data_IF_115895588587
#
_entry.id   IF_115895588587
#
_cell.length_a   1.000
_cell.length_b   1.000
_cell.length_c   1.000
_cell.angle_alpha   90.00
_cell.angle_beta   90.00
_cell.angle_gamma   90.00
#
_symmetry.space_group_name_H-M   'P 1'
#
loop_
_entity.id
_entity.type
_entity.pdbx_description
1 polymer ?
#
# COMPACT_ATOMS: atom_id res chain seq x y z
N UNK A 1 4.87 4.45 29.54
CA UNK A 1 4.07 3.64 29.08
C UNK A 1 4.38 4.09 27.20
N UNK A 2 4.44 5.38 26.93
CA UNK A 2 4.59 6.13 25.38
C UNK A 2 5.55 5.58 25.03
N UNK A 3 6.66 5.31 25.57
CA UNK A 3 7.91 4.79 24.38
C UNK A 3 7.62 3.59 23.91
N UNK A 4 7.00 2.33 24.83
CA UNK A 4 6.17 1.08 24.09
C UNK A 4 5.32 0.99 22.82
N UNK A 5 4.50 1.68 23.42
CA UNK A 5 3.82 1.55 22.15
C UNK A 5 3.87 2.56 20.84
N UNK A 6 5.35 3.34 21.08
CA UNK A 6 6.16 4.22 20.01
C UNK A 6 6.72 3.19 19.71
N UNK A 7 8.02 2.43 19.80
CA UNK A 7 8.52 1.21 19.67
C UNK A 7 8.03 0.33 19.36
N UNK A 8 6.53 -0.49 19.50
CA UNK A 8 6.16 -1.16 18.70
C UNK A 8 5.17 -1.17 17.83
N UNK A 9 4.70 0.48 16.93
CA UNK A 9 4.32 1.03 15.78
C UNK A 9 5.48 1.05 15.04
N UNK A 10 6.94 1.38 15.45
CA UNK A 10 8.14 1.53 14.94
C UNK A 10 8.49 -0.53 14.45
N UNK A 11 8.53 -0.61 15.25
CA UNK A 11 8.58 -2.28 14.13
C UNK A 11 7.68 -2.78 13.54
N UNK A 12 6.30 -2.55 13.71
CA UNK A 12 5.23 -3.25 13.14
C UNK A 12 5.18 -2.63 11.46
N UNK A 13 5.67 -0.79 11.41
CA UNK A 13 6.04 0.06 10.28
C UNK A 13 7.16 -0.82 9.50
N UNK A 14 8.48 -0.95 10.19
CA UNK A 14 9.28 -1.68 9.50
C UNK A 14 9.33 -2.91 9.07
N UNK A 15 7.94 -3.84 9.55
CA UNK A 15 7.61 -4.93 8.97
C UNK A 15 6.82 -4.64 7.77
N UNK A 16 6.25 -4.00 7.92
CA UNK A 16 5.17 -3.50 6.12
C UNK A 16 6.37 -3.15 5.48
N UNK A 17 6.94 -2.37 5.90
CA UNK A 17 8.22 -1.72 4.69
C UNK A 17 8.59 -2.87 4.14
N UNK A 18 9.39 -3.99 5.07
CA UNK A 18 10.17 -5.26 4.56
C UNK A 18 9.23 -5.97 3.30
N UNK A 19 7.85 -5.99 4.05
CA UNK A 19 6.88 -7.34 2.98
C UNK A 19 6.33 -6.40 1.75
N UNK A 20 6.33 -5.00 1.69
CA UNK A 20 5.85 -3.90 0.76
C UNK A 20 7.05 -4.41 -0.27
N UNK A 21 8.18 -4.01 0.15
CA UNK A 21 9.82 -4.11 -0.51
C UNK A 21 9.80 -5.72 -0.99
N UNK A 22 9.70 -6.61 -0.53
CA UNK A 22 9.54 -7.91 -0.59
C UNK A 22 8.69 -8.12 -2.10
N UNK A 23 7.19 -7.85 -1.81
CA UNK A 23 6.14 -8.01 -2.48
C UNK A 23 6.51 -7.46 -4.09
N UNK A 24 7.14 -5.90 -3.71
CA UNK A 24 7.30 -5.74 -5.19
C UNK A 24 8.56 -5.70 -6.06
N UNK A 25 9.75 -6.65 -5.13
CA UNK A 25 10.36 -7.25 -6.03
C UNK A 25 10.56 -8.21 -6.55
N UNK A 26 9.16 -9.17 -6.17
CA UNK A 26 8.77 -10.12 -6.48
C UNK A 26 8.21 -10.30 -7.74
N UNK A 27 7.48 -9.24 -7.66
CA UNK A 27 6.39 -8.82 -8.54
C UNK A 27 7.45 -8.24 -9.72
N UNK A 28 8.24 -7.67 -9.67
CA UNK A 28 9.33 -6.70 -10.17
C UNK A 28 10.18 -8.21 -11.13
N UNK A 29 10.08 -9.09 -10.77
CA UNK A 29 11.17 -10.44 -11.28
C UNK A 29 9.86 -11.23 -11.91
N UNK A 30 9.21 -11.41 -11.71
CA UNK A 30 7.97 -12.74 -12.09
C UNK A 30 7.33 -12.15 -13.37
N UNK A 31 7.23 -10.72 -13.37
CA UNK A 31 6.68 -10.07 -15.04
C UNK A 31 7.54 -10.28 -16.03
N UNK A 32 9.12 -10.35 -15.93
CA UNK A 32 9.90 -10.04 -17.19
C UNK A 32 10.06 -11.97 -16.95
N UNK A 33 9.93 -12.65 -16.47
CA UNK A 33 9.83 -14.26 -16.48
C UNK A 33 8.55 -14.60 -17.23
N UNK A 34 7.68 -13.85 -16.69
CA UNK A 34 6.34 -14.28 -17.29
C UNK A 34 6.20 -13.49 -19.37
N UNK A 35 7.14 -12.84 -19.31
CA UNK A 35 7.36 -12.00 -20.72
C UNK A 35 8.67 -13.22 -21.84
N UNK A 36 9.57 -13.55 -20.99
CA UNK A 36 10.41 -14.68 -21.16
C UNK A 36 9.94 -15.57 -22.21
N UNK A 37 8.76 -16.48 -20.81
CA UNK A 37 8.48 -17.79 -21.11
C UNK A 37 7.17 -17.62 -21.93
N UNK A 38 6.89 -16.51 -22.25
CA UNK A 38 5.97 -16.41 -23.29
C UNK A 38 6.30 -16.01 -24.63
N UNK A 39 7.34 -15.41 -24.70
CA UNK A 39 8.04 -15.06 -26.41
C UNK A 39 9.21 -15.67 -26.41
N UNK A 40 10.01 -16.36 -25.50
CA UNK A 40 11.31 -17.11 -26.22
C UNK A 40 10.94 -18.53 -25.98
N UNK A 41 9.82 -18.92 -24.86
CA UNK A 41 9.63 -20.75 -24.83
C UNK A 41 8.44 -20.66 -25.70
N UNK A 42 7.96 -19.99 -25.64
CA UNK A 42 6.44 -20.47 -26.80
C UNK A 42 5.25 -20.99 -25.84
N UNK A 43 5.67 -21.78 -24.79
CA UNK A 43 4.96 -21.85 -23.50
C UNK A 43 4.77 -20.47 -23.00
N UNK A 44 2.85 -20.44 -22.92
CA UNK A 44 2.75 -19.03 -22.20
C UNK A 44 2.37 -19.58 -20.90
N UNK A 45 3.46 -19.21 -20.10
CA UNK A 45 3.39 -19.97 -18.59
C UNK A 45 2.06 -18.87 -17.64
N UNK A 46 0.90 -19.52 -17.38
CA UNK A 46 -0.02 -18.92 -16.99
C UNK A 46 -0.24 -18.68 -15.30
N UNK A 47 0.72 -18.55 -14.99
CA UNK A 47 0.74 -18.52 -13.27
C UNK A 47 1.37 -17.33 -13.15
N UNK A 48 2.22 -16.43 -14.01
CA UNK A 48 3.00 -14.91 -13.02
C UNK A 48 2.12 -14.12 -13.25
N UNK A 49 0.80 -13.60 -14.22
CA UNK A 49 -0.18 -12.80 -14.30
C UNK A 49 -1.43 -13.00 -12.58
N UNK A 50 -1.79 -14.14 -12.30
CA UNK A 50 -2.60 -14.42 -10.76
C UNK A 50 -1.93 -13.79 -10.03
N UNK A 51 -0.48 -14.54 -9.61
CA UNK A 51 0.60 -14.49 -8.57
C UNK A 51 1.13 -12.96 -8.68
N UNK A 52 1.34 -12.33 -9.83
CA UNK A 52 1.60 -10.84 -9.50
C UNK A 52 0.53 -9.77 -9.51
N UNK A 53 -0.66 -10.29 -9.54
CA UNK A 53 -2.36 -9.60 -9.15
C UNK A 53 -2.05 -10.22 -7.41
N UNK A 54 -1.95 -11.10 -6.65
CA UNK A 54 -1.67 -11.52 -5.42
C UNK A 54 -0.77 -10.64 -4.41
N UNK A 55 0.42 -10.68 -5.29
CA UNK A 55 1.17 -9.71 -4.66
C UNK A 55 1.36 -8.16 -4.79
N UNK A 56 0.61 -7.59 -5.40
CA UNK A 56 0.25 -6.04 -5.82
C UNK A 56 -0.82 -6.12 -4.40
N UNK A 57 -1.90 -7.02 -4.37
CA UNK A 57 -2.86 -6.74 -2.67
C UNK A 57 -1.86 -7.10 -1.90
N UNK A 58 -0.97 -7.87 -1.56
CA UNK A 58 -0.16 -7.54 -0.71
C UNK A 58 0.87 -5.86 -1.04
N UNK A 59 1.42 -5.77 -1.40
CA UNK A 59 2.03 -4.68 -1.77
C UNK A 59 1.48 -3.32 -1.56
N UNK A 60 -0.13 -3.67 -1.92
CA UNK A 60 -0.86 -2.33 -1.88
C UNK A 60 -1.04 -1.88 -0.01
N UNK A 61 -1.64 -2.84 0.35
CA UNK A 61 -2.09 -3.28 1.77
C UNK A 61 -1.06 -3.04 2.73
N UNK A 62 -0.38 -3.49 2.71
CA UNK A 62 1.31 -3.14 3.46
C UNK A 62 2.08 -1.80 3.14
N UNK A 63 2.18 -1.54 1.91
CA UNK A 63 2.75 -0.63 1.28
C UNK A 63 1.98 0.83 1.55
N UNK A 64 0.58 0.54 1.71
CA UNK A 64 -0.02 1.91 1.68
C UNK A 64 -0.23 2.42 3.37
N UNK A 65 -0.16 1.58 4.52
CA UNK A 65 -0.15 1.77 5.59
C UNK A 65 1.25 1.97 6.14
N UNK A 66 2.46 1.90 5.56
CA UNK A 66 3.48 2.00 5.60
C UNK A 66 3.63 3.82 5.13
N UNK A 67 3.38 4.12 3.69
CA UNK A 67 3.67 5.25 3.25
C UNK A 67 2.61 6.08 3.76
N UNK A 68 1.21 5.91 5.09
CA UNK A 68 0.88 6.67 5.47
C UNK A 68 1.53 7.14 6.64
N UNK A 69 2.44 6.63 7.48
CA UNK A 69 3.32 6.80 8.21
C UNK A 69 4.46 7.62 8.23
N UNK A 70 4.62 7.21 6.80
CA UNK A 70 6.06 7.96 6.15
C UNK A 70 5.72 9.98 5.72
N UNK A 71 3.98 9.69 5.45
CA UNK A 71 3.64 10.70 5.26
C UNK A 71 4.32 10.87 3.79
N UNK A 72 4.48 9.99 2.80
CA UNK A 72 4.97 9.94 1.70
C UNK A 72 3.90 10.77 0.54
N UNK A 73 2.52 10.86 1.06
CA UNK A 73 1.81 11.64 0.15
C UNK A 73 2.95 13.03 -0.28
N UNK A 74 4.10 13.17 -0.08
CA UNK A 74 5.06 14.52 -0.52
C UNK A 74 4.54 15.77 -1.81
N UNK A 75 3.99 15.13 -3.15
CA UNK A 75 3.25 15.42 -3.78
C UNK A 75 1.87 16.52 -3.03
N UNK A 76 1.27 15.84 -2.41
CA UNK A 76 0.21 17.04 -1.59
C UNK A 76 0.54 17.68 -0.72
N UNK A 77 1.71 17.75 0.25
CA UNK A 77 2.66 18.18 0.58
C UNK A 77 3.32 19.66 0.53
N UNK A 78 3.74 19.54 -0.74
CA UNK A 78 4.22 20.62 -1.68
C UNK A 78 2.84 21.55 -1.67
N UNK A 79 1.85 21.07 -2.04
CA UNK A 79 0.97 22.08 -2.37
C UNK A 79 0.45 22.33 -0.98
N UNK A 80 0.24 21.86 -0.04
CA UNK A 80 -0.36 22.35 1.43
C UNK A 80 0.77 23.43 2.42
N UNK A 81 1.98 23.16 1.81
CA UNK A 81 2.74 24.22 2.33
C UNK A 81 2.72 25.41 1.99
N UNK A 82 2.14 25.84 0.36
CA UNK A 82 1.89 27.13 0.05
C UNK A 82 0.89 27.68 0.42
N UNK A 83 0.18 26.91 1.65
CA UNK A 83 -1.14 27.61 2.31
C UNK A 83 -0.97 28.30 3.69
N UNK A 84 -1.71 29.27 3.66
CA UNK A 84 -1.78 29.79 5.37
C UNK A 84 -1.91 28.83 6.29
N UNK A 85 -1.66 28.71 7.57
CA UNK A 85 -1.81 27.86 8.69
C UNK A 85 -2.69 27.40 8.99
N UNK A 86 -4.03 28.19 9.22
CA UNK A 86 -5.62 27.62 9.26
C UNK A 86 -5.85 26.98 8.39
N UNK A 87 -5.74 26.87 6.89
CA UNK A 87 -5.59 26.43 5.33
C UNK A 87 -5.34 24.69 5.61
N UNK A 88 -3.76 25.20 6.09
CA UNK A 88 -3.01 23.43 6.21
C UNK A 88 -3.87 22.56 6.96
N UNK A 89 -4.08 23.40 8.49
CA UNK A 89 -4.52 22.16 10.06
C UNK A 89 -6.22 21.95 8.93
N UNK A 90 -6.75 22.97 8.34
CA UNK A 90 -8.10 22.05 7.80
C UNK A 90 -8.23 21.11 6.78
N UNK A 91 -7.02 21.12 5.76
CA UNK A 91 -6.47 20.15 4.97
C UNK A 91 -6.60 19.03 5.34
N UNK A 92 -5.53 19.20 6.23
CA UNK A 92 -4.87 18.29 6.90
C UNK A 92 -6.00 16.95 8.10
N UNK A 93 -6.73 17.83 8.70
CA UNK A 93 -7.82 17.07 9.16
C UNK A 93 -9.03 16.42 8.15
N UNK A 94 -8.95 17.17 7.18
CA UNK A 94 -10.10 16.34 6.02
C UNK A 94 -9.49 15.34 5.34
N UNK A 95 -8.03 15.24 5.57
CA UNK A 95 -7.07 13.81 4.46
C UNK A 95 -7.48 12.99 5.71
N UNK A 96 -7.21 13.27 6.89
CA UNK A 96 -7.29 12.07 7.94
C UNK A 96 -8.84 11.50 7.61
N UNK A 97 -9.99 12.58 7.75
CA UNK A 97 -11.59 12.02 7.66
C UNK A 97 -11.30 10.99 6.39
N UNK A 98 -11.22 12.23 5.07
CA UNK A 98 -10.87 11.27 4.49
C UNK A 98 -10.44 9.55 4.21
N UNK A 99 -9.48 9.50 4.57
CA UNK A 99 -8.53 8.12 4.98
C UNK A 99 -9.23 7.59 6.07
N UNK A 100 -10.05 7.74 6.77
CA UNK A 100 -11.15 7.03 8.05
C UNK A 100 -11.77 6.63 6.59
N UNK A 101 -12.60 6.93 6.18
CA UNK A 101 -13.51 6.95 5.38
C UNK A 101 -13.54 5.42 4.59
N UNK A 102 -12.55 5.55 3.63
CA UNK A 102 -11.81 4.80 2.75
C UNK A 102 -11.61 3.45 3.32
N UNK A 103 -10.75 3.85 4.66
CA UNK A 103 -10.38 2.57 4.98
C UNK A 103 -11.44 1.63 5.99
N UNK A 104 -12.72 2.01 6.26
CA UNK A 104 -13.98 1.68 6.87
C UNK A 104 -15.13 1.10 5.49
N UNK A 105 -14.46 1.92 4.64
CA UNK A 105 -15.25 1.30 2.92
C UNK A 105 -14.28 -0.09 2.41
N UNK A 106 -13.25 0.02 2.66
CA UNK A 106 -12.40 -0.94 2.30
C UNK A 106 -12.83 -2.56 3.39
N UNK A 107 -12.81 -2.07 4.48
CA UNK A 107 -13.42 -3.36 5.51
C UNK A 107 -14.82 -3.50 5.21
N UNK A 108 -15.64 -3.01 4.98
CA UNK A 108 -16.81 -2.98 4.68
C UNK A 108 -16.95 -3.85 3.36
N UNK A 109 -16.46 -3.69 2.66
CA UNK A 109 -16.50 -4.19 1.24
C UNK A 109 -15.44 -5.24 1.43
N UNK A 110 -14.27 -5.69 2.11
CA UNK A 110 -13.47 -7.00 1.80
C UNK A 110 -14.65 -7.96 2.38
N UNK A 111 -15.21 -7.74 4.28
CA UNK A 111 -15.98 -8.69 5.00
C UNK A 111 -16.82 -8.68 3.98
N UNK A 112 -17.80 -8.02 3.44
CA UNK A 112 -18.81 -8.58 2.00
C UNK A 112 -18.28 -9.55 1.13
N UNK A 113 -17.02 -9.44 0.61
CA UNK A 113 -16.37 -10.14 -0.45
C UNK A 113 -16.47 -11.61 0.16
N UNK A 114 -15.53 -11.94 1.68
CA UNK A 114 -15.01 -13.12 2.01
C UNK A 114 -16.60 -13.79 2.65
N UNK A 115 -17.61 -12.99 3.02
CA UNK A 115 -19.21 -13.75 3.20
C UNK A 115 -19.69 -13.96 1.79
N UNK A 116 -19.35 -13.50 0.56
CA UNK A 116 -20.04 -13.63 -0.66
C UNK A 116 -19.01 -15.26 -1.00
N UNK A 117 -18.51 -15.85 -0.63
CA UNK A 117 -17.66 -17.48 -0.94
C UNK A 117 -17.61 -17.94 -0.22
#
# INVERSE_FOLDING_TARGET
>A
MKNTILRFNDALYRLCIGIAGLSMLTMALIIPWGIFTRYVLGTGSSWPEPTAILLMVVFTFFGAAASYRAGAHMAVNMATDRLPEAARNAAAVLVQILMAVVCVFMAVKGMKLCLST
#
